data_IF_580387740298
#
_entry.id   IF_580387740298
#
_cell.length_a   1.000
_cell.length_b   1.000
_cell.length_c   1.000
_cell.angle_alpha   90.00
_cell.angle_beta   90.00
_cell.angle_gamma   90.00
#
_symmetry.space_group_name_H-M   'P 1'
#
loop_
_entity.id
_entity.type
_entity.pdbx_description
1 polymer ?
#
# COMPACT_ATOMS: atom_id res chain seq x y z
N UNK A 1 18.60 -15.00 8.89
CA UNK A 1 18.75 -13.73 8.02
C UNK A 1 17.51 -13.37 8.46
N UNK A 2 17.51 -11.72 7.79
CA UNK A 2 16.44 -10.69 8.66
C UNK A 2 15.35 -11.02 7.43
N UNK A 3 13.81 -10.97 7.97
CA UNK A 3 12.58 -10.95 7.56
C UNK A 3 12.89 -10.00 6.60
N UNK A 4 12.09 -10.37 5.44
CA UNK A 4 10.97 -8.76 4.59
C UNK A 4 10.71 -8.18 6.11
N UNK A 5 10.32 -6.54 6.01
CA UNK A 5 9.39 -6.29 6.62
C UNK A 5 8.33 -5.57 5.78
N UNK A 6 6.72 -5.92 5.85
CA UNK A 6 5.79 -5.28 5.15
C UNK A 6 4.98 -4.59 5.91
N UNK A 7 4.67 -3.12 5.92
CA UNK A 7 3.51 -2.59 6.03
C UNK A 7 2.42 -2.45 5.26
N UNK A 8 1.50 -2.58 5.94
CA UNK A 8 -0.08 -3.24 5.65
C UNK A 8 -1.05 -1.92 6.36
N UNK A 9 -1.47 -1.17 5.33
CA UNK A 9 -2.30 -0.11 5.70
C UNK A 9 -3.67 0.31 4.86
N UNK A 10 -4.42 -0.58 6.26
CA UNK A 10 -6.43 -0.72 5.59
C UNK A 10 -7.07 -0.28 6.54
N UNK A 11 -8.27 0.56 6.40
CA UNK A 11 -9.10 1.14 8.13
C UNK A 11 -9.78 -0.26 8.50
N UNK A 12 -10.20 -1.55 7.49
CA UNK A 12 -10.83 -2.71 8.32
C UNK A 12 -10.10 -3.54 8.91
N UNK A 13 -10.57 -3.91 9.85
CA UNK A 13 -9.50 -4.82 10.95
C UNK A 13 -9.52 -5.62 10.57
N UNK A 14 -10.93 -6.88 9.95
CA UNK A 14 -10.67 -7.75 9.51
C UNK A 14 -10.04 -8.07 8.16
N UNK A 15 -9.21 -7.16 7.43
CA UNK A 15 -8.52 -7.23 6.67
C UNK A 15 -6.90 -7.30 6.75
N UNK A 16 -7.05 -6.27 7.96
CA UNK A 16 -5.75 -6.02 8.58
C UNK A 16 -5.20 -7.80 9.49
N UNK A 17 -6.10 -7.86 10.10
CA UNK A 17 -5.77 -9.41 10.87
C UNK A 17 -5.62 -10.64 9.40
N UNK A 18 -6.24 -10.40 8.35
CA UNK A 18 -6.26 -11.18 7.21
C UNK A 18 -4.99 -11.03 6.53
N UNK A 19 -4.64 -9.98 6.37
CA UNK A 19 -3.67 -9.67 5.88
C UNK A 19 -1.93 -10.33 5.91
N UNK A 20 -2.03 -9.92 7.72
CA UNK A 20 -0.94 -9.92 8.18
C UNK A 20 -0.82 -11.24 8.44
N UNK A 21 -1.47 -12.02 8.89
CA UNK A 21 -1.67 -13.36 9.43
C UNK A 21 -0.87 -14.03 8.19
N UNK A 22 -1.17 -13.55 6.56
CA UNK A 22 -1.11 -14.45 5.73
C UNK A 22 0.16 -14.51 5.49
N UNK A 23 0.77 -13.11 5.85
CA UNK A 23 1.77 -12.20 5.00
C UNK A 23 3.21 -13.56 6.24
N UNK A 24 2.61 -13.32 7.33
CA UNK A 24 3.23 -13.60 8.71
C UNK A 24 3.36 -15.27 8.71
N UNK A 25 2.96 -16.31 8.49
CA UNK A 25 2.31 -17.23 8.41
C UNK A 25 3.52 -17.89 6.48
N UNK A 26 4.28 -16.52 5.78
CA UNK A 26 4.66 -16.98 5.01
C UNK A 26 6.03 -16.39 4.61
N UNK A 27 6.24 -16.03 6.26
CA UNK A 27 7.53 -15.97 6.31
C UNK A 27 8.02 -14.28 6.46
N UNK A 28 7.07 -13.25 6.37
CA UNK A 28 7.36 -11.98 6.34
C UNK A 28 6.88 -11.57 7.59
N UNK A 29 7.47 -10.42 8.00
CA UNK A 29 7.06 -8.95 9.55
C UNK A 29 6.47 -8.40 8.84
N UNK A 30 5.21 -8.78 9.46
CA UNK A 30 4.02 -7.31 9.34
C UNK A 30 3.33 -6.43 10.09
N UNK A 31 3.56 -5.35 10.01
CA UNK A 31 3.28 -4.48 10.63
C UNK A 31 1.42 -3.52 10.11
N UNK A 32 0.71 -3.34 10.74
CA UNK A 32 -0.81 -2.73 10.52
C UNK A 32 -0.90 -1.89 11.09
N UNK A 33 -1.45 -0.78 9.77
CA UNK A 33 -1.96 0.97 10.58
C UNK A 33 -3.24 0.79 10.33
N UNK A 34 -4.22 1.40 10.42
CA UNK A 34 -5.39 2.14 10.21
C UNK A 34 -5.71 2.94 9.05
N UNK A 35 -4.83 3.54 8.95
CA UNK A 35 -5.22 5.07 8.27
C UNK A 35 -3.96 5.38 7.59
N UNK A 36 -3.93 6.13 7.17
CA UNK A 36 -2.60 6.99 6.23
C UNK A 36 -1.38 7.74 7.24
N UNK A 37 -2.25 8.00 8.13
CA UNK A 37 -1.68 9.21 8.84
C UNK A 37 -0.26 8.30 10.01
N UNK A 38 -1.19 7.11 10.46
CA UNK A 38 -0.69 6.52 11.42
C UNK A 38 0.70 5.44 10.47
N UNK A 39 0.06 4.92 8.88
CA UNK A 39 0.81 4.44 8.22
C UNK A 39 1.92 5.26 7.74
N UNK A 40 1.91 6.68 7.12
CA UNK A 40 3.31 7.58 7.09
C UNK A 40 4.26 7.26 8.45
N UNK A 41 3.77 7.97 9.61
CA UNK A 41 4.51 7.95 11.00
C UNK A 41 5.26 6.65 10.76
N UNK A 42 4.47 5.65 10.80
CA UNK A 42 5.42 4.36 10.70
C UNK A 42 6.09 3.86 9.73
N UNK A 43 6.01 4.09 8.68
CA UNK A 43 6.76 4.13 7.16
C UNK A 43 8.02 4.51 8.09
N UNK A 44 7.90 6.02 8.20
CA UNK A 44 9.31 7.03 8.17
C UNK A 44 10.09 6.09 9.36
N UNK A 45 9.02 5.45 10.73
CA UNK A 45 10.06 5.25 12.21
C UNK A 45 10.64 4.09 11.77
N UNK A 46 10.49 2.96 10.86
CA UNK A 46 10.66 1.86 10.44
C UNK A 46 10.52 1.45 9.25
N UNK A 47 11.33 2.17 8.44
CA UNK A 47 11.19 1.75 6.90
C UNK A 47 10.76 0.48 6.03
N UNK A 48 10.12 0.12 6.27
CA UNK A 48 9.99 -1.09 5.27
C UNK A 48 9.87 -1.44 3.95
N UNK A 49 10.26 -2.74 3.58
CA UNK A 49 10.63 -3.25 2.50
C UNK A 49 9.65 -2.95 1.44
N UNK A 50 8.05 -3.23 1.91
CA UNK A 50 7.27 -2.97 0.76
C UNK A 50 5.91 -2.36 1.79
N UNK A 51 4.88 -1.99 1.35
CA UNK A 51 3.64 -1.46 1.55
C UNK A 51 2.78 -1.92 0.69
N UNK A 52 1.61 -2.16 1.64
CA UNK A 52 0.52 -3.00 0.91
C UNK A 52 -0.87 -1.74 1.35
N UNK A 53 -0.96 -1.26 0.51
CA UNK A 53 -1.92 0.02 0.82
C UNK A 53 -3.50 0.12 0.22
N UNK A 54 -4.99 0.07 0.90
CA UNK A 54 -6.07 0.61 0.81
C UNK A 54 -6.13 1.52 0.12
N UNK A 55 -6.71 1.78 -1.06
CA UNK A 55 -7.05 3.25 -1.21
C UNK A 55 -8.05 3.71 -0.53
N UNK A 56 -9.57 2.88 -0.28
CA UNK A 56 -10.53 3.28 0.21
C UNK A 56 -10.50 3.58 1.64
N UNK A 57 -9.66 5.01 2.10
CA UNK A 57 -9.80 4.99 3.61
C UNK A 57 -10.38 6.19 3.76
N UNK A 58 -10.88 6.40 5.24
CA UNK A 58 -11.82 7.47 5.68
C UNK A 58 -10.40 8.61 6.04
N UNK A 59 -10.83 9.79 5.94
CA UNK A 59 -9.44 10.99 6.15
C UNK A 59 -8.78 11.14 4.89
N UNK A 60 -7.49 10.50 5.00
CA UNK A 60 -6.45 11.39 3.80
C UNK A 60 -6.29 10.49 2.96
N UNK A 61 -6.89 9.21 3.09
CA UNK A 61 -7.46 7.81 1.87
C UNK A 61 -5.81 7.53 1.27
N UNK A 62 -6.03 6.25 0.68
CA UNK A 62 -4.75 5.44 0.29
C UNK A 62 -3.88 6.61 -0.63
N UNK A 63 -5.09 6.98 -1.84
CA UNK A 63 -4.24 7.93 -3.08
C UNK A 63 -3.44 8.81 -2.39
N UNK A 64 -4.47 9.97 -1.39
CA UNK A 64 -3.21 10.65 -0.29
C UNK A 64 -1.56 10.28 -0.21
N UNK A 65 -1.85 8.78 0.81
CA UNK A 65 -1.12 8.37 1.29
C UNK A 65 0.42 8.28 0.35
N UNK A 66 0.32 7.67 -0.88
CA UNK A 66 0.63 6.71 -1.57
C UNK A 66 1.44 8.30 -2.02
N UNK A 67 1.05 9.79 -2.86
CA UNK A 67 1.55 10.51 -3.15
C UNK A 67 2.69 11.44 -1.77
N UNK A 68 2.43 11.32 -0.83
CA UNK A 68 3.00 11.18 0.17
C UNK A 68 3.81 10.66 0.04
N UNK A 69 4.38 9.49 -0.04
CA UNK A 69 5.37 8.58 -0.21
C UNK A 69 6.23 8.86 -1.46
N UNK A 70 5.82 9.25 -2.23
CA UNK A 70 6.46 9.21 -3.45
C UNK A 70 6.96 10.72 -3.61
N UNK A 71 6.56 11.76 -2.78
CA UNK A 71 6.76 13.03 -2.73
C UNK A 71 8.44 12.63 -1.38
N UNK A 72 8.26 11.88 -0.51
CA UNK A 72 9.35 12.23 0.90
C UNK A 72 11.00 11.33 0.46
N UNK A 73 11.54 12.01 -0.53
CA UNK A 73 13.02 11.06 -0.68
C UNK A 73 13.42 9.85 -0.13
N UNK A 74 13.35 9.71 1.55
CA UNK A 74 13.56 8.54 2.13
C UNK A 74 12.86 7.56 1.58
N UNK A 75 11.35 7.48 1.13
CA UNK A 75 10.33 6.25 0.67
C UNK A 75 9.51 6.16 -0.31
N UNK A 76 10.50 7.05 -1.18
CA UNK A 76 10.15 6.91 -2.26
C UNK A 76 10.31 5.76 -3.13
N UNK A 77 11.19 5.16 -3.21
CA UNK A 77 11.62 4.25 -3.94
C UNK A 77 10.91 2.65 -2.96
N UNK A 78 10.29 2.72 -1.78
CA UNK A 78 9.57 2.06 -1.30
C UNK A 78 8.51 0.86 -2.51
N UNK A 79 8.53 0.09 -2.80
CA UNK A 79 7.92 -0.57 -3.60
C UNK A 79 6.53 -0.38 -2.72
N UNK A 80 5.17 -0.72 -3.86
CA UNK A 80 3.68 -0.50 -3.08
C UNK A 80 2.94 -1.18 -3.85
N UNK A 81 2.08 -2.02 -2.94
CA UNK A 81 0.87 -2.46 -3.62
C UNK A 81 -0.12 -2.32 -3.18
N UNK A 82 -1.59 -1.89 -4.08
CA UNK A 82 -2.87 -1.78 -3.79
C UNK A 82 -3.52 -2.95 -3.87
N UNK A 83 -4.13 -2.62 -2.90
CA UNK A 83 -5.35 -3.49 -2.42
C UNK A 83 -6.78 -2.58 -1.88
N UNK A 84 -7.71 -3.13 -2.88
CA UNK A 84 -9.01 -1.92 -2.97
C UNK A 84 -9.71 -2.71 -3.24
N UNK A 85 -11.12 -2.64 -3.21
CA UNK A 85 -12.64 -2.41 -3.87
C UNK A 85 -12.51 -1.70 -5.21
N UNK A 86 -12.01 -0.81 -5.04
CA UNK A 86 -12.01 0.01 -6.58
C UNK A 86 -11.42 -0.78 -7.78
N UNK A 87 -11.95 -0.66 -8.48
CA UNK A 87 -11.60 -1.01 -10.24
C UNK A 87 -10.35 -0.53 -10.47
N UNK A 88 -9.36 -1.56 -10.61
CA UNK A 88 -7.90 -1.12 -11.48
C UNK A 88 -8.16 0.23 -11.95
N UNK A 89 -8.91 -0.24 -13.23
CA UNK A 89 -9.55 0.86 -14.53
C UNK A 89 -10.08 2.15 -13.78
N UNK A 90 -10.85 2.30 -12.95
CA UNK A 90 -11.28 3.34 -12.54
C UNK A 90 -9.55 4.20 -11.52
N UNK A 91 -9.02 3.59 -11.13
CA UNK A 91 -7.76 3.84 -10.34
C UNK A 91 -6.93 4.47 -11.46
N UNK A 92 -6.34 3.53 -12.28
CA UNK A 92 -5.73 4.44 -13.25
C UNK A 92 -6.27 5.48 -13.84
N UNK A 93 -7.28 6.10 -14.25
CA UNK A 93 -8.29 7.27 -14.98
C UNK A 93 -8.05 8.06 -13.79
N UNK A 94 -8.31 8.26 -12.43
CA UNK A 94 -8.32 9.36 -11.36
C UNK A 94 -7.04 9.28 -11.09
N UNK A 95 -5.73 8.48 -11.44
CA UNK A 95 -4.45 8.95 -11.56
C UNK A 95 -4.19 9.33 -12.60
N UNK A 96 -4.38 8.93 -13.69
CA UNK A 96 -3.83 9.70 -15.06
C UNK A 96 -4.54 11.50 -14.56
N UNK A 97 -5.86 11.48 -14.06
CA UNK A 97 -6.15 12.70 -14.06
C UNK A 97 -5.03 13.44 -13.21
N UNK A 98 -4.89 13.01 -11.70
CA UNK A 98 -3.84 13.78 -11.01
C UNK A 98 -2.73 14.34 -11.74
N UNK A 99 -2.01 13.23 -12.31
CA UNK A 99 -0.64 13.57 -13.05
C UNK A 99 -0.89 14.41 -14.28
N UNK A 100 -1.93 15.09 -14.91
CA UNK A 100 -2.08 15.55 -15.96
C UNK A 100 -1.88 16.63 -15.23
N UNK A 101 -2.40 17.28 -13.89
CA UNK A 101 -2.89 18.46 -13.43
C UNK A 101 -1.05 18.91 -12.25
N UNK A 102 -0.17 17.84 -12.44
CA UNK A 102 1.47 17.58 -11.51
C UNK A 102 1.95 18.11 -12.29
N UNK A 103 3.07 19.03 -11.59
CA UNK A 103 3.87 19.16 -12.12
C UNK A 103 5.23 18.19 -12.05
N UNK A 104 5.10 16.89 -10.82
CA UNK A 104 5.69 16.06 -10.96
C UNK A 104 4.74 14.65 -10.61
N UNK A 105 4.50 14.07 -11.61
CA UNK A 105 3.73 12.92 -11.64
C UNK A 105 4.10 11.74 -10.87
N UNK A 106 2.88 10.88 -10.49
CA UNK A 106 3.09 9.94 -9.23
C UNK A 106 3.38 8.31 -10.53
N UNK A 107 4.31 7.60 -9.99
CA UNK A 107 4.17 6.66 -10.72
C UNK A 107 3.20 5.87 -10.67
N UNK A 108 2.86 4.48 -11.07
CA UNK A 108 1.65 3.49 -10.96
C UNK A 108 2.69 2.97 -9.55
N UNK A 109 1.88 2.29 -8.33
CA UNK A 109 2.04 0.88 -7.79
C UNK A 109 2.79 -0.11 -8.53
N UNK A 110 3.55 -1.26 -8.31
CA UNK A 110 4.49 -1.85 -8.46
C UNK A 110 2.98 -3.28 -8.88
N UNK A 111 2.03 -3.48 -8.03
CA UNK A 111 1.10 -4.19 -8.35
C UNK A 111 -0.65 -3.42 -8.04
N UNK A 112 -1.39 -3.61 -8.96
CA UNK A 112 -2.80 -3.51 -8.15
C UNK A 112 -3.70 -4.70 -8.13
N UNK A 113 -4.44 -4.98 -7.15
CA UNK A 113 -5.07 -5.92 -6.40
C UNK A 113 -6.68 -5.76 -5.88
N UNK A 114 -7.81 -5.95 -6.77
CA UNK A 114 -8.55 -5.79 -6.62
C UNK A 114 -9.61 -6.73 -5.32
N UNK A 115 -10.45 -6.00 -4.68
CA UNK A 115 -11.03 -7.38 -3.39
C UNK A 115 -12.42 -8.27 -3.70
N UNK A 116 -12.25 -9.21 -3.98
CA UNK A 116 -11.39 -9.90 -2.75
C UNK A 116 -10.39 -10.43 -2.87
N UNK A 117 -9.53 -10.51 -1.94
CA UNK A 117 -8.20 -10.82 -1.97
C UNK A 117 -7.83 -11.92 -2.18
N UNK A 118 -7.41 -12.50 -3.65
CA UNK A 118 -6.79 -13.92 -3.98
C UNK A 118 -5.24 -13.75 -3.56
N UNK A 119 -5.60 -14.92 -1.94
CA UNK A 119 -3.97 -14.44 -1.17
C UNK A 119 -2.39 -15.36 -2.44
N UNK A 120 -3.17 -15.69 -2.90
CA UNK A 120 -1.85 -16.45 -3.91
C UNK A 120 -1.52 -15.43 -4.78
N UNK A 121 -2.21 -14.56 -5.56
CA UNK A 121 -1.59 -13.28 -5.92
C UNK A 121 -0.91 -12.13 -5.38
N UNK A 122 -1.67 -11.91 -4.31
CA UNK A 122 -1.27 -11.19 -3.44
C UNK A 122 0.33 -11.89 -3.33
N UNK A 123 0.61 -13.08 -2.36
CA UNK A 123 2.32 -13.73 -2.25
C UNK A 123 2.98 -13.59 -3.94
N UNK A 124 2.47 -14.32 -5.04
CA UNK A 124 2.83 -13.45 -6.05
C UNK A 124 3.47 -12.55 -6.49
N UNK A 125 2.88 -11.53 -5.81
CA UNK A 125 3.10 -9.60 -6.24
C UNK A 125 4.56 -9.45 -5.16
N UNK A 126 4.44 -10.21 -4.36
CA UNK A 126 5.77 -9.52 -3.09
C UNK A 126 6.71 -10.24 -3.60
N UNK A 127 6.79 -11.45 -4.58
CA UNK A 127 7.83 -12.35 -4.24
C UNK A 127 9.01 -11.92 -5.96
#
# INVERSE_FOLDING_TARGET
>A
MAKKKILVVDDEMDMRFYVTALLESNGYQAQAMRDGQSGMQQAREERPDLIILDIMMPGDGGVKMYSRLREDPALADIPVIMLSAVAETSFRHFLSMLNAQSAQPVPDPVAYLEKPLDHARLLDSIR
#
